data_IF_069855803386
#
_entry.id   IF_069855803386
#
_cell.length_a   1.000
_cell.length_b   1.000
_cell.length_c   1.000
_cell.angle_alpha   90.00
_cell.angle_beta   90.00
_cell.angle_gamma   90.00
#
_symmetry.space_group_name_H-M   'P 1'
#
loop_
_entity.id
_entity.type
_entity.pdbx_description
1 polymer ?
#
# COMPACT_ATOMS: atom_id res chain seq x y z
N UNK A 1 -14.55 2.27 -12.58
CA UNK A 1 -12.86 1.88 -11.76
C UNK A 1 -12.96 0.97 -13.01
N UNK A 2 -11.49 1.27 -13.94
CA UNK A 2 -10.52 -0.24 -14.06
C UNK A 2 -9.23 -0.10 -13.82
N UNK A 3 -9.23 -0.86 -12.75
CA UNK A 3 -7.44 -1.47 -12.75
C UNK A 3 -6.49 -1.75 -14.01
N UNK A 4 -5.53 -1.17 -14.56
CA UNK A 4 -4.99 -1.95 -15.84
C UNK A 4 -3.48 -2.25 -15.19
N UNK A 5 -2.90 -3.36 -15.84
CA UNK A 5 -1.49 -3.86 -15.22
C UNK A 5 -0.30 -2.75 -15.12
N UNK A 6 0.19 -2.12 -14.48
CA UNK A 6 1.24 -1.08 -14.54
C UNK A 6 2.54 -2.39 -14.46
N UNK A 7 3.35 -1.94 -15.50
CA UNK A 7 4.45 -2.91 -15.40
C UNK A 7 5.43 -3.06 -14.35
N UNK A 8 6.17 -3.86 -13.74
CA UNK A 8 5.91 -4.29 -12.21
C UNK A 8 7.80 -3.54 -12.19
N UNK A 9 8.16 -3.23 -12.64
CA UNK A 9 9.59 -2.28 -12.88
C UNK A 9 8.84 -0.40 -12.54
N UNK A 10 8.07 -0.53 -12.96
CA UNK A 10 7.41 0.60 -12.68
C UNK A 10 6.65 0.70 -11.44
N UNK A 11 6.69 0.00 -10.28
CA UNK A 11 5.76 -0.06 -9.72
C UNK A 11 6.33 0.46 -8.09
N UNK A 12 7.49 0.53 -7.88
CA UNK A 12 8.15 1.41 -7.34
C UNK A 12 7.85 2.82 -7.11
N UNK A 13 7.57 3.39 -8.09
CA UNK A 13 7.17 4.97 -8.24
C UNK A 13 6.51 5.34 -7.50
N UNK A 14 5.09 4.24 -7.27
CA UNK A 14 4.40 4.63 -6.57
C UNK A 14 4.12 5.06 -5.17
N UNK A 15 5.27 4.54 -4.34
CA UNK A 15 5.86 4.04 -3.24
C UNK A 15 6.96 5.11 -2.51
N UNK A 16 7.88 5.36 -3.55
CA UNK A 16 9.45 6.57 -3.29
C UNK A 16 8.89 7.47 -3.22
N UNK A 17 7.59 8.39 -3.19
CA UNK A 17 7.27 9.40 -2.24
C UNK A 17 7.08 9.11 -0.90
N UNK A 18 7.04 7.83 -0.63
CA UNK A 18 6.10 7.44 1.20
C UNK A 18 5.15 7.97 1.23
N UNK A 19 4.26 7.81 0.56
CA UNK A 19 2.73 7.95 0.66
C UNK A 19 2.02 7.02 1.57
N UNK A 20 0.90 7.49 2.40
CA UNK A 20 0.44 6.83 3.45
C UNK A 20 -0.14 5.78 2.84
N UNK A 21 0.18 4.53 3.28
CA UNK A 21 -0.68 3.25 2.82
C UNK A 21 -1.54 2.14 2.79
N UNK A 22 -2.87 1.51 2.49
CA UNK A 22 -2.85 0.63 2.93
C UNK A 22 -3.05 -0.67 2.78
N UNK A 23 -2.77 -1.62 3.78
CA UNK A 23 -1.98 -2.97 3.69
C UNK A 23 -3.45 -4.05 3.74
N UNK A 24 -4.03 -4.46 2.85
CA UNK A 24 -4.79 -5.40 2.87
C UNK A 24 -4.81 -6.65 3.05
N UNK A 25 -4.94 -7.51 3.82
CA UNK A 25 -5.05 -9.01 4.32
C UNK A 25 -5.93 -10.10 4.03
N UNK A 26 -5.70 -10.77 4.08
CA UNK A 26 -6.81 -12.22 4.04
C UNK A 26 -5.98 -13.17 5.29
N UNK A 27 -7.09 -13.44 6.26
CA UNK A 27 -6.88 -14.56 7.04
C UNK A 27 -6.91 -16.12 6.57
N UNK A 28 -7.64 -16.02 5.51
CA UNK A 28 -8.63 -17.22 4.91
C UNK A 28 -10.46 -17.35 5.33
N UNK A 29 -10.29 -16.61 6.30
CA UNK A 29 -11.95 -16.01 7.07
C UNK A 29 -12.32 -14.81 6.01
N UNK A 30 -11.45 -14.19 6.53
CA UNK A 30 -12.36 -12.25 6.27
C UNK A 30 -10.95 -11.72 5.49
N UNK A 31 -11.17 -10.59 4.90
CA UNK A 31 -10.09 -9.66 4.62
C UNK A 31 -10.32 -8.42 5.78
N UNK A 32 -9.03 -7.73 5.69
CA UNK A 32 -8.68 -6.92 6.92
C UNK A 32 -7.74 -5.69 5.98
N UNK A 33 -7.92 -4.40 6.32
CA UNK A 33 -7.01 -3.19 6.48
C UNK A 33 -6.34 -3.09 7.16
N UNK A 34 -4.97 -2.49 7.42
CA UNK A 34 -4.29 -1.50 8.19
C UNK A 34 -3.49 -0.45 7.02
N UNK A 35 -3.75 0.54 8.27
CA UNK A 35 -2.85 1.76 7.53
C UNK A 35 -1.51 2.17 8.05
N UNK A 36 -0.58 2.30 7.32
CA UNK A 36 0.62 2.06 7.20
C UNK A 36 1.26 3.36 6.59
N UNK A 37 2.25 4.33 7.57
CA UNK A 37 3.28 5.27 6.60
C UNK A 37 4.41 5.17 6.67
N UNK A 38 4.80 4.18 8.04
CA UNK A 38 6.13 3.81 7.57
C UNK A 38 6.59 2.73 7.20
N UNK A 39 6.90 3.23 5.52
CA UNK A 39 7.63 1.85 4.91
C UNK A 39 8.96 2.50 3.50
N UNK A 40 9.50 1.43 2.65
CA UNK A 40 10.60 2.82 2.21
C UNK A 40 10.64 1.23 0.65
N UNK A 41 10.55 2.11 -0.32
CA UNK A 41 11.20 1.13 -1.53
C UNK A 41 12.81 0.85 -0.94
N UNK A 42 12.93 -0.57 -1.52
CA UNK A 42 14.47 -0.88 -0.93
C UNK A 42 15.09 -1.27 -2.31
N UNK A 43 14.38 -1.56 -3.60
CA UNK A 43 15.29 -2.05 -4.94
C UNK A 43 14.07 -1.33 -6.29
N UNK A 44 14.31 -1.15 -7.30
CA UNK A 44 13.65 -0.87 -8.06
C UNK A 44 12.83 -2.28 -8.77
N UNK A 45 12.79 -3.73 -8.59
CA UNK A 45 12.46 -4.36 -8.47
C UNK A 45 11.04 -4.89 -7.88
N UNK A 46 10.44 -3.91 -7.62
CA UNK A 46 9.34 -3.56 -6.28
C UNK A 46 9.90 -4.40 -5.37
N UNK A 47 10.60 -4.49 -4.30
CA UNK A 47 11.47 -4.66 -3.01
C UNK A 47 10.63 -3.66 -1.75
N UNK A 48 10.05 -3.77 -1.02
CA UNK A 48 10.04 -2.98 -0.11
C UNK A 48 10.05 -3.36 1.66
N UNK A 49 10.43 -2.71 2.05
CA UNK A 49 10.40 -2.66 3.54
C UNK A 49 9.30 -1.86 4.57
N UNK A 50 8.54 -2.45 5.25
CA UNK A 50 7.26 -1.56 6.03
C UNK A 50 7.56 -2.48 7.56
N UNK A 51 7.18 -1.31 8.31
CA UNK A 51 7.48 -1.43 10.08
C UNK A 51 6.27 -2.04 10.47
N UNK A 52 5.68 -3.05 10.92
CA UNK A 52 4.44 -3.49 11.26
C UNK A 52 4.83 -4.68 12.81
N UNK A 53 4.11 -4.80 13.36
CA UNK A 53 4.13 -6.04 14.82
C UNK A 53 2.63 -6.72 14.99
N UNK A 54 2.53 -6.78 16.18
CA UNK A 54 1.59 -7.70 16.76
C UNK A 54 0.52 -6.82 17.40
N UNK A 55 0.93 -5.50 17.70
CA UNK A 55 0.16 -4.97 17.82
C UNK A 55 -1.09 -4.12 16.32
N UNK A 56 -0.62 -5.12 15.59
CA UNK A 56 -1.55 -4.62 14.79
C UNK A 56 -2.31 -6.18 14.32
N UNK A 57 -3.49 -6.21 14.31
CA UNK A 57 -4.59 -7.27 14.01
C UNK A 57 -4.54 -8.00 12.73
N UNK A 58 -3.63 -7.25 11.68
CA UNK A 58 -3.25 -7.44 10.21
C UNK A 58 -1.69 -8.31 10.39
N UNK A 59 -1.28 -8.29 11.59
CA UNK A 59 0.06 -8.97 11.60
C UNK A 59 0.05 -10.54 11.42
N UNK A 60 -0.59 -10.92 12.39
CA UNK A 60 -0.78 -12.29 12.21
C UNK A 60 -1.30 -13.02 11.01
N UNK A 61 -2.19 -12.36 10.30
CA UNK A 61 -2.46 -12.98 8.89
C UNK A 61 -1.06 -12.24 7.49
N UNK A 62 -0.44 -11.50 8.10
CA UNK A 62 0.21 -11.33 7.47
C UNK A 62 1.40 -12.00 6.99
N UNK A 63 1.98 -12.14 8.63
CA UNK A 63 2.93 -13.60 8.68
C UNK A 63 2.89 -14.91 8.43
N UNK A 64 1.36 -15.61 8.60
CA UNK A 64 0.82 -16.52 8.26
C UNK A 64 0.62 -16.78 7.03
N UNK A 65 0.39 -16.15 5.70
CA UNK A 65 0.03 -16.47 4.56
C UNK A 65 1.19 -16.11 3.92
N UNK A 66 1.62 -14.83 4.35
CA UNK A 66 2.97 -14.47 3.61
C UNK A 66 2.95 -13.31 2.47
N UNK A 67 1.25 -12.78 2.04
CA UNK A 67 0.80 -12.45 1.16
C UNK A 67 0.67 -11.07 1.87
N UNK A 68 0.23 -10.08 1.06
CA UNK A 68 -0.51 -9.12 1.47
C UNK A 68 -0.51 -8.18 -0.50
N UNK A 69 -1.44 -7.38 -0.40
CA UNK A 69 -1.78 -6.23 -1.05
C UNK A 69 -1.53 -4.68 -0.71
N UNK A 70 -0.63 -4.03 -1.17
CA UNK A 70 -0.37 -2.74 -0.46
C UNK A 70 -1.53 -1.87 -1.85
N UNK A 71 -1.98 -0.99 -1.60
CA UNK A 71 -2.96 -0.04 -1.76
C UNK A 71 -2.98 1.42 -1.30
N UNK A 72 -2.40 2.27 -2.50
CA UNK A 72 -1.50 3.36 -2.84
C UNK A 72 -3.36 4.43 -2.86
N UNK A 73 -4.01 5.20 -1.75
CA UNK A 73 -5.13 5.65 -1.61
C UNK A 73 -4.65 7.38 -2.07
N UNK A 74 -5.68 8.22 -2.57
CA UNK A 74 -5.76 9.37 -2.47
C UNK A 74 -6.00 10.23 -1.92
N UNK A 75 -6.19 11.51 -1.97
CA UNK A 75 -6.17 12.53 -0.59
C UNK A 75 -8.02 12.34 -0.80
N UNK A 76 -8.83 12.42 -1.44
CA UNK A 76 -10.06 12.37 -1.63
C UNK A 76 -10.88 10.97 -0.33
N UNK A 77 -10.12 10.42 -0.30
CA UNK A 77 -10.47 9.66 0.70
C UNK A 77 -9.73 9.02 2.51
N UNK A 78 -8.91 10.48 2.31
CA UNK A 78 -7.57 10.59 3.31
C UNK A 78 -8.48 10.14 4.78
N UNK A 79 -9.70 10.59 5.24
CA UNK A 79 -10.49 10.90 6.47
C UNK A 79 -10.62 9.11 6.94
N UNK A 80 -11.22 8.31 5.91
CA UNK A 80 -11.30 6.74 5.56
C UNK A 80 -10.43 6.10 5.73
N UNK A 81 -9.24 6.29 5.57
CA UNK A 81 -8.16 5.52 5.66
C UNK A 81 -7.08 5.80 6.80
N UNK A 82 -7.61 7.16 7.46
CA UNK A 82 -6.74 7.43 8.59
C UNK A 82 -8.08 6.70 9.97
N UNK A 83 -9.26 6.68 9.62
CA UNK A 83 -10.30 5.87 10.42
C UNK A 83 -9.75 4.78 10.52
N UNK A 84 -9.48 4.14 9.58
CA UNK A 84 -9.25 2.63 9.17
C UNK A 84 -7.80 2.38 10.40
N UNK A 85 -7.37 3.35 10.20
CA UNK A 85 -6.20 3.13 11.87
C UNK A 85 -6.47 2.56 13.10
N UNK A 86 -7.91 3.65 13.17
CA UNK A 86 -8.10 3.74 14.66
C UNK A 86 -9.16 2.48 15.27
N UNK A 87 -9.49 1.70 14.49
CA UNK A 87 -10.22 0.60 14.47
C UNK A 87 -9.34 -0.64 13.95
N UNK A 88 -9.85 -1.55 15.22
CA UNK A 88 -9.03 -3.30 15.09
C UNK A 88 -9.95 -3.96 14.12
N UNK A 89 -9.54 -5.01 12.90
CA UNK A 89 -9.86 -5.38 12.23
C UNK A 89 -10.91 -6.94 13.14
N UNK A 90 -10.21 -7.31 14.68
CA UNK A 90 -10.75 -8.12 15.44
C UNK A 90 -12.48 -7.97 15.12
N UNK A 91 -13.03 -7.32 15.51
CA UNK A 91 -14.22 -6.81 15.61
C UNK A 91 -14.84 -5.80 14.85
N UNK A 92 -13.95 -5.03 13.70
CA UNK A 92 -14.72 -4.56 12.66
C UNK A 92 -14.44 -4.73 11.66
N UNK A 93 -15.64 -4.95 10.33
CA UNK A 93 -15.61 -5.37 9.06
C UNK A 93 -15.21 -4.13 8.44
N UNK A 94 -13.30 -3.69 8.32
CA UNK A 94 -13.46 -2.66 7.42
C UNK A 94 -13.94 -1.85 6.22
N UNK A 95 -13.75 -2.90 5.32
CA UNK A 95 -14.54 -2.87 4.36
C UNK A 95 -16.04 -2.15 4.19
N UNK A 96 -16.68 -2.94 4.71
CA UNK A 96 -18.12 -2.38 4.62
C UNK A 96 -18.36 -1.16 5.65
N UNK A 97 -18.03 -0.91 7.23
CA UNK A 97 -17.55 0.22 7.71
C UNK A 97 -17.13 1.21 6.71
N UNK A 98 -16.22 1.23 6.08
CA UNK A 98 -15.85 2.74 5.50
C UNK A 98 -16.16 2.63 3.81
N UNK A 99 -17.02 1.62 3.68
CA UNK A 99 -17.83 1.53 2.26
C UNK A 99 -16.33 1.40 1.12
N UNK A 100 -15.32 0.91 1.39
CA UNK A 100 -14.35 0.33 0.54
C UNK A 100 -15.01 -1.15 -0.09
N UNK A 101 -14.49 -0.97 -1.20
CA UNK A 101 -15.23 -2.21 -2.07
C UNK A 101 -13.30 -3.28 -2.14
N UNK A 102 -13.57 -4.51 -2.22
CA UNK A 102 -12.69 -5.51 -2.00
C UNK A 102 -12.62 -6.08 -3.54
N UNK A 103 -11.24 -5.98 -4.40
CA UNK A 103 -11.86 -6.56 -5.79
C UNK A 103 -10.69 -7.96 -5.90
N UNK A 104 -11.15 -8.47 -6.29
CA UNK A 104 -9.67 -10.12 -6.39
C UNK A 104 -8.88 -9.91 -7.27
N UNK A 105 -7.60 -10.34 -6.36
CA UNK A 105 -6.05 -9.70 -6.92
C UNK A 105 -5.91 -10.71 -7.63
N UNK A 106 -4.57 -11.15 -8.66
CA UNK A 106 -4.59 -12.26 -9.25
C UNK A 106 -3.27 -13.18 -8.81
N UNK A 107 -2.48 -12.74 -7.75
CA UNK A 107 -1.25 -13.55 -7.51
C UNK A 107 -1.59 -13.75 -5.75
N UNK A 108 -2.54 -13.15 -5.34
CA UNK A 108 -2.59 -13.43 -3.66
C UNK A 108 -4.07 -13.51 -3.24
N UNK A 109 -4.19 -13.97 -2.01
CA UNK A 109 -5.75 -13.79 -1.81
C UNK A 109 -5.92 -12.32 -1.10
N UNK A 110 -5.28 -12.26 -0.55
CA UNK A 110 -5.17 -10.51 0.05
C UNK A 110 -6.08 -9.57 -1.37
N UNK A 111 -7.44 -8.71 -0.71
CA UNK A 111 -8.24 -8.00 -2.02
C UNK A 111 -7.49 -6.88 -2.73
N UNK A 112 -7.22 -6.32 -3.78
CA UNK A 112 -7.45 -4.79 -3.97
C UNK A 112 -8.18 -4.47 -3.72
N UNK A 113 -8.09 -3.02 -3.47
CA UNK A 113 -9.20 -1.78 -2.96
C UNK A 113 -9.67 -0.74 -3.86
N UNK A 114 -10.37 -0.99 -4.58
CA UNK A 114 -10.69 -0.71 -5.80
C UNK A 114 -11.02 1.06 -5.86
N UNK A 115 -11.41 1.33 -4.67
CA UNK A 115 -11.02 3.13 -4.58
C UNK A 115 -9.52 4.07 -4.19
N UNK A 116 -8.65 2.60 -4.27
CA UNK A 116 -7.23 3.29 -4.09
C UNK A 116 -6.76 3.85 -5.93
N UNK A 117 -5.70 4.29 -5.72
CA UNK A 117 -4.80 4.79 -7.17
C UNK A 117 -4.24 3.47 -7.78
N UNK A 118 -3.80 2.76 -7.03
CA UNK A 118 -2.95 1.45 -7.52
C UNK A 118 -2.97 0.82 -5.99
N UNK A 119 -2.58 -0.70 -6.79
CA UNK A 119 -2.22 -1.70 -6.10
C UNK A 119 -1.16 -2.69 -6.43
N UNK A 120 -0.26 -3.48 -5.27
CA UNK A 120 0.80 -3.54 -5.43
C UNK A 120 0.54 -5.00 -4.61
N UNK A 121 0.50 -6.04 -5.27
CA UNK A 121 0.31 -7.81 -4.78
C UNK A 121 1.97 -8.22 -4.56
N UNK A 122 1.75 -8.32 -3.16
CA UNK A 122 3.09 -8.87 -2.66
C UNK A 122 2.95 -10.31 -1.96
N UNK A 123 4.64 -10.72 -1.81
CA UNK A 123 4.98 -11.65 -0.91
C UNK A 123 5.75 -11.48 0.14
N UNK A 124 5.53 -11.68 1.20
CA UNK A 124 6.26 -11.81 2.34
C UNK A 124 7.96 -12.48 2.13
N UNK A 125 8.89 -11.80 1.79
CA UNK A 125 10.38 -12.36 1.80
C UNK A 125 10.82 -12.82 2.91
N UNK A 126 10.16 -11.51 4.26
CA UNK A 126 11.32 -11.79 5.20
C UNK A 126 10.42 -11.26 6.33
N UNK A 127 10.89 -11.37 7.85
CA UNK A 127 10.82 -10.51 8.60
C UNK A 127 11.56 -10.52 10.04
N UNK A 128 12.33 -9.15 10.26
CA UNK A 128 13.02 -9.02 10.97
C UNK A 128 12.11 -8.71 12.12
N UNK A 129 12.54 -9.14 13.62
CA UNK A 129 11.75 -9.06 14.78
C UNK A 129 12.14 -8.16 15.25
N UNK A 130 13.21 -7.57 15.40
CA UNK A 130 13.62 -6.26 16.04
C UNK A 130 14.25 -5.32 14.53
N UNK A 131 13.70 -4.03 14.57
CA UNK A 131 12.91 -3.40 15.08
C UNK A 131 11.27 -3.55 14.49
N UNK A 132 10.89 -4.83 14.24
CA UNK A 132 9.65 -5.45 13.32
C UNK A 132 9.48 -4.88 12.45
N UNK A 133 10.37 -5.10 11.42
CA UNK A 133 10.55 -4.70 9.59
C UNK A 133 10.37 -6.07 8.71
N UNK A 134 8.89 -6.06 7.99
CA UNK A 134 8.32 -7.39 7.14
C UNK A 134 8.72 -6.68 5.90
N UNK A 135 9.71 -7.65 5.10
CA UNK A 135 10.37 -7.56 3.43
C UNK A 135 9.09 -7.92 2.74
N UNK A 136 9.23 -6.98 1.81
CA UNK A 136 8.07 -7.84 0.43
C UNK A 136 8.56 -7.47 -0.70
N UNK A 137 8.13 -8.72 -1.63
CA UNK A 137 8.28 -8.88 -3.00
C UNK A 137 7.25 -8.35 -3.79
N UNK A 138 7.17 -7.06 -4.28
CA UNK A 138 5.89 -6.98 -5.47
C UNK A 138 5.67 -8.14 -6.63
N UNK A 139 4.50 -9.06 -6.90
CA UNK A 139 4.48 -9.80 -7.48
C UNK A 139 3.97 -9.73 -9.12
N UNK A 140 2.82 -8.39 -8.28
CA UNK A 140 2.11 -7.60 -9.73
C UNK A 140 1.08 -6.29 -9.41
N UNK A 141 1.11 -5.45 -10.39
CA UNK A 141 1.12 -3.92 -10.19
C UNK A 141 -0.44 -3.66 -10.54
N UNK A 142 -1.02 -2.41 -10.00
CA UNK A 142 -2.29 -2.38 -10.42
C UNK A 142 -2.42 -1.00 -10.77
N UNK A 143 -2.83 -0.01 -11.72
CA UNK A 143 -3.47 1.17 -11.52
C UNK A 143 -4.71 1.94 -12.24
N UNK A 144 -5.43 2.64 -11.90
CA UNK A 144 -6.42 3.44 -11.87
C UNK A 144 -5.50 4.57 -13.15
N UNK A 145 -5.61 4.83 -14.48
CA UNK A 145 -5.36 5.24 -15.27
C UNK A 145 -6.45 6.69 -15.26
N UNK A 146 -7.99 6.26 -14.86
CA UNK A 146 -8.73 7.25 -15.44
C UNK A 146 -9.43 8.20 -13.82
N UNK A 147 -8.56 7.83 -12.89
CA UNK A 147 -9.05 8.46 -11.62
C UNK A 147 -8.17 9.88 -11.75
N UNK A 148 -9.40 10.68 -11.97
CA UNK A 148 -9.00 12.24 -11.83
C UNK A 148 -8.26 12.86 -10.76
N UNK A 149 -8.52 12.45 -9.04
CA UNK A 149 -7.75 12.78 -8.10
C UNK A 149 -6.63 11.46 -7.89
N UNK A 150 -5.44 12.31 -8.24
CA UNK A 150 -4.08 11.19 -7.89
C UNK A 150 -3.44 11.60 -7.29
N UNK A 151 -3.55 12.93 -6.51
CA UNK A 151 -2.77 13.60 -5.37
C UNK A 151 -2.54 12.27 -4.03
N UNK A 152 -1.37 11.54 -3.70
CA UNK A 152 -1.42 11.34 -2.34
C UNK A 152 -1.00 12.30 -1.19
N UNK A 153 -0.71 11.69 -0.24
CA UNK A 153 -0.31 12.23 0.84
C UNK A 153 0.20 11.66 1.87
N UNK A 154 0.63 12.28 2.57
CA UNK A 154 2.52 12.07 3.96
C UNK A 154 2.17 12.44 5.64
N UNK A 155 2.22 11.94 6.12
CA UNK A 155 2.19 11.69 7.75
C UNK A 155 2.96 12.87 8.23
N UNK A 156 2.77 13.79 8.79
CA UNK A 156 4.38 14.12 9.69
C UNK A 156 4.16 13.99 11.22
N UNK A 157 3.17 13.08 11.55
CA UNK A 157 3.38 12.06 12.83
C UNK A 157 2.79 12.74 14.09
N UNK A 158 2.47 13.89 14.24
CA UNK A 158 1.46 15.14 14.59
C UNK A 158 0.37 15.04 14.62
N UNK A 159 -0.53 14.08 13.76
CA UNK A 159 -2.03 14.42 13.59
C UNK A 159 -2.19 15.08 11.97
N UNK A 160 -0.87 15.88 11.43
CA UNK A 160 -1.21 16.39 10.44
C UNK A 160 -0.69 15.96 8.84
N UNK A 161 -1.16 16.69 8.03
CA UNK A 161 -0.64 15.78 7.04
C UNK A 161 -0.31 16.88 5.63
N UNK A 162 0.93 15.86 4.70
CA UNK A 162 1.51 16.82 3.58
C UNK A 162 -0.10 16.03 2.24
N UNK A 163 -0.22 16.74 1.45
CA UNK A 163 -0.84 16.40 0.27
C UNK A 163 0.26 16.58 -0.73
N UNK A 164 0.54 15.75 -1.37
CA UNK A 164 1.42 15.83 -2.75
C UNK A 164 1.25 17.11 -3.58
N UNK A 165 1.96 17.87 -4.17
CA UNK A 165 1.78 19.19 -4.71
C UNK A 165 2.44 19.51 -6.05
N UNK A 166 3.19 20.26 -6.71
CA UNK A 166 4.10 20.34 -7.92
C UNK A 166 5.16 19.18 -8.19
N UNK A 167 4.87 18.68 -9.37
CA UNK A 167 6.05 18.10 -9.98
C UNK A 167 6.77 18.23 -10.86
N UNK A 168 8.42 18.46 -10.45
CA UNK A 168 8.91 18.97 -11.18
C UNK A 168 10.21 18.23 -11.76
N UNK A 169 9.73 18.15 -13.36
CA UNK A 169 10.97 17.30 -14.21
C UNK A 169 12.45 17.38 -14.34
N UNK A 170 13.16 16.62 -14.01
CA UNK A 170 14.51 17.21 -13.63
C UNK A 170 15.04 15.38 -14.29
N UNK A 171 14.33 14.69 -15.29
CA UNK A 171 15.04 13.83 -15.87
C UNK A 171 16.16 13.94 -16.62
N UNK A 172 16.31 14.73 -17.13
CA UNK A 172 17.61 15.04 -17.89
C UNK A 172 18.99 15.48 -16.94
N UNK A 173 18.82 15.17 -15.58
CA UNK A 173 19.97 15.41 -14.96
C UNK A 173 20.37 13.72 -14.24
N UNK A 174 19.49 12.63 -14.50
CA UNK A 174 19.23 11.05 -13.55
C UNK A 174 19.07 10.11 -14.87
N UNK A 175 19.51 10.38 -16.28
CA UNK A 175 19.11 9.69 -17.31
C UNK A 175 19.58 8.22 -17.00
N UNK A 176 21.04 8.34 -16.65
CA UNK A 176 22.37 7.05 -16.31
C UNK A 176 21.87 6.50 -14.96
N UNK A 177 20.99 6.90 -14.23
CA UNK A 177 20.88 6.64 -12.93
C UNK A 177 19.24 5.88 -12.64
N UNK A 178 18.15 6.05 -13.86
CA UNK A 178 17.28 5.51 -14.09
C UNK A 178 17.15 4.12 -14.45
N UNK A 179 16.29 3.18 -14.02
CA UNK A 179 16.37 1.71 -14.73
C UNK A 179 15.61 1.37 -16.03
N UNK A 180 15.27 2.53 -16.82
CA UNK A 180 14.15 2.53 -17.75
C UNK A 180 14.25 3.97 -18.97
#
# INVERSE_FOLDING_TARGET
>A
MSFVELPLNKAFMLFEPGPVILVATNDGKKNNLMTISWHMVTDFTPTLALTTGDWNYSFKALLKKKECVLAVPTVNIIEKVISIGDCSGKDTDKFKKFGLTPLPASEVAAPLVAECLACLECRVTGYIEEPGIVLLQGMKAWIDKERKERRTFHANGDGTFVVEGETIDLHHLMEDKLPF
#
